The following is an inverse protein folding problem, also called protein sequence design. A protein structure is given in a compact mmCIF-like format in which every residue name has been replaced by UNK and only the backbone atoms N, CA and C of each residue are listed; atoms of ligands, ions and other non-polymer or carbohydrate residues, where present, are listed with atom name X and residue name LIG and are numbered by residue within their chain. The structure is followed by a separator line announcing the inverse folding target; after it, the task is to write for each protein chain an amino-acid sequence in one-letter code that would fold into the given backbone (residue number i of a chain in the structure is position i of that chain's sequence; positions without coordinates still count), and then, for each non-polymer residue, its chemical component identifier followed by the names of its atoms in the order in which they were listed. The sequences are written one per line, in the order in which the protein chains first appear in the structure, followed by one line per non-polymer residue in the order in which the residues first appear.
data_IF_520974550688
#
_entry.id   IF_520974550688
#
_cell.length_a   1.000
_cell.length_b   1.000
_cell.length_c   1.000
_cell.angle_alpha   90.00
_cell.angle_beta   90.00
_cell.angle_gamma   90.00
#
_symmetry.space_group_name_H-M   'P 1'
#
loop_
_entity.id
_entity.type
_entity.pdbx_description
1 polymer ?
#
# COMPACT_ATOMS: atom_id res chain seq x y z
N UNK A 1 57.24 6.16 -50.30
CA UNK A 1 56.93 4.93 -48.74
C UNK A 1 57.06 5.89 -47.97
N UNK A 2 55.56 6.38 -47.28
CA UNK A 2 55.30 6.72 -45.63
C UNK A 2 53.98 6.98 -45.84
N UNK A 3 53.14 5.62 -44.99
CA UNK A 3 51.98 5.31 -44.42
C UNK A 3 52.27 5.57 -42.97
N UNK A 4 51.32 6.84 -42.61
CA UNK A 4 50.83 7.28 -41.01
C UNK A 4 49.92 6.55 -40.39
N UNK A 5 50.37 5.51 -39.84
CA UNK A 5 49.43 5.01 -39.30
C UNK A 5 48.68 5.78 -37.66
N UNK A 6 47.13 6.30 -38.11
CA UNK A 6 46.38 7.43 -37.43
C UNK A 6 45.83 5.62 -36.32
N UNK A 7 46.28 6.09 -35.20
CA UNK A 7 45.57 5.12 -33.94
C UNK A 7 44.19 5.96 -33.39
N UNK A 8 43.41 4.65 -33.30
CA UNK A 8 42.29 5.00 -32.82
C UNK A 8 41.95 4.93 -31.33
N UNK A 9 42.06 6.36 -31.05
CA UNK A 9 41.95 5.94 -29.43
C UNK A 9 40.41 5.66 -28.87
N UNK A 10 40.38 4.14 -28.23
CA UNK A 10 38.84 4.46 -27.72
C UNK A 10 38.86 4.50 -26.45
N UNK A 11 37.92 5.31 -26.39
CA UNK A 11 37.36 5.84 -24.46
C UNK A 11 36.60 5.02 -24.42
N UNK A 12 37.11 4.53 -22.97
CA UNK A 12 36.16 3.44 -22.31
C UNK A 12 35.22 4.22 -21.35
N UNK A 13 33.97 4.51 -21.58
CA UNK A 13 32.89 5.39 -21.04
C UNK A 13 32.45 4.00 -19.42
N UNK A 14 33.15 4.39 -18.58
CA UNK A 14 32.72 3.35 -17.26
C UNK A 14 31.74 4.13 -16.77
N UNK A 15 30.43 3.38 -17.14
CA UNK A 15 28.88 3.50 -16.38
C UNK A 15 29.06 3.14 -15.21
N UNK A 16 29.28 3.92 -14.17
CA UNK A 16 28.80 3.72 -12.48
C UNK A 16 27.62 3.08 -12.55
N UNK A 17 27.74 2.10 -12.55
CA UNK A 17 26.05 1.42 -11.96
C UNK A 17 25.69 2.02 -10.61
N UNK A 18 25.03 3.00 -10.35
CA UNK A 18 24.35 3.44 -9.61
C UNK A 18 23.51 2.60 -8.90
N UNK A 19 23.34 1.86 -8.07
CA UNK A 19 21.97 0.99 -7.48
C UNK A 19 20.61 2.11 -6.87
N UNK A 20 19.94 2.79 -7.60
CA UNK A 20 18.59 2.84 -7.05
C UNK A 20 18.29 2.32 -6.19
N UNK A 21 18.50 2.54 -4.97
CA UNK A 21 17.84 1.43 -3.82
C UNK A 21 16.66 1.96 -3.96
N UNK A 22 15.69 0.71 -3.76
CA UNK A 22 13.84 0.84 -4.14
C UNK A 22 13.77 0.92 -2.13
N UNK A 23 13.41 2.03 -1.66
CA UNK A 23 12.88 1.96 -0.38
C UNK A 23 11.29 1.02 -0.40
N UNK A 24 11.24 0.36 0.78
CA UNK A 24 9.69 -0.31 1.31
C UNK A 24 8.50 0.86 0.48
N UNK A 25 8.12 0.21 -0.24
CA UNK A 25 6.56 1.21 -0.46
C UNK A 25 5.40 0.24 -0.48
N UNK A 26 4.35 0.75 -0.34
CA UNK A 26 3.00 0.31 0.33
C UNK A 26 1.86 0.45 -0.72
N UNK A 27 0.91 -0.20 -1.28
CA UNK A 27 -0.15 0.68 -2.34
C UNK A 27 -1.03 1.11 -1.07
N UNK A 28 -1.52 2.15 -1.96
CA UNK A 28 -2.36 2.98 -1.38
C UNK A 28 -3.29 2.39 -0.51
N UNK A 29 -4.55 1.07 -0.53
CA UNK A 29 -5.43 0.48 0.55
C UNK A 29 -4.85 0.10 1.52
N UNK A 30 -3.19 0.22 1.71
CA UNK A 30 -2.88 -0.11 3.24
C UNK A 30 -2.06 1.34 3.76
N UNK A 31 -2.63 1.67 4.18
CA UNK A 31 -2.72 2.83 4.33
C UNK A 31 -2.93 3.48 6.62
N UNK A 32 -2.78 5.06 6.80
CA UNK A 32 -3.55 5.19 7.33
C UNK A 32 -4.78 5.60 7.76
N UNK A 33 -5.18 5.24 9.12
CA UNK A 33 -6.94 4.39 9.73
C UNK A 33 -7.51 3.66 8.42
N UNK A 34 -6.59 2.49 8.23
CA UNK A 34 -7.37 1.66 7.63
C UNK A 34 -7.99 0.61 8.51
N UNK A 35 -8.48 -0.71 7.75
CA UNK A 35 -9.34 -1.45 8.56
C UNK A 35 -8.46 -2.69 8.21
N UNK A 36 -8.07 -3.53 9.20
CA UNK A 36 -8.04 -4.91 9.04
C UNK A 36 -8.78 -5.88 9.49
N UNK A 37 -9.23 -7.26 8.57
CA UNK A 37 -9.80 -7.97 8.87
C UNK A 37 -9.28 -8.57 9.90
N UNK A 38 -10.53 -8.81 11.01
CA UNK A 38 -10.45 -10.15 12.09
C UNK A 38 -10.49 -11.15 12.21
N UNK A 39 -10.36 -12.08 12.68
CA UNK A 39 -10.06 -13.23 12.83
C UNK A 39 -9.69 -14.56 11.81
N UNK A 40 -8.88 -13.37 10.97
CA UNK A 40 -7.90 -14.23 9.79
C UNK A 40 -6.66 -14.27 9.54
N UNK A 41 -6.04 -14.74 8.89
CA UNK A 41 -4.45 -14.07 8.41
C UNK A 41 -4.80 -13.07 7.81
N UNK A 42 -4.05 -12.03 7.53
CA UNK A 42 -4.15 -10.53 6.82
C UNK A 42 -2.48 -10.52 6.55
N UNK A 43 -2.84 -10.22 5.12
CA UNK A 43 -1.76 -10.10 4.29
C UNK A 43 -1.68 -8.90 4.27
N UNK A 44 -0.49 -8.47 4.01
CA UNK A 44 0.36 -7.07 4.16
C UNK A 44 1.51 -6.72 3.38
N UNK A 45 1.01 -6.24 2.18
CA UNK A 45 2.31 -6.60 1.13
C UNK A 45 2.49 -4.97 0.31
N UNK A 46 3.77 -5.24 -0.58
CA UNK A 46 4.20 -4.03 -0.91
C UNK A 46 5.48 -4.18 -2.25
N UNK A 47 5.99 -3.07 -2.56
CA UNK A 47 7.62 -3.43 -2.81
C UNK A 47 8.77 -3.26 -2.24
N UNK A 48 9.76 -3.79 -2.57
CA UNK A 48 10.64 -3.19 -1.42
C UNK A 48 12.08 -3.89 -2.90
N UNK A 49 13.26 -3.33 -2.50
CA UNK A 49 14.39 -3.92 -3.41
C UNK A 49 14.21 -5.94 -3.24
N UNK A 50 15.31 -5.95 -4.66
CA UNK A 50 15.62 -7.33 -4.81
C UNK A 50 16.09 -8.18 -3.90
N UNK A 51 15.17 -8.98 -2.79
CA UNK A 51 16.58 -9.97 -1.89
C UNK A 51 16.22 -8.96 -0.28
N UNK A 52 15.73 -7.95 -0.23
CA UNK A 52 15.55 -7.22 0.87
C UNK A 52 14.45 -7.64 1.69
N UNK A 53 14.90 -7.98 3.50
CA UNK A 53 14.29 -8.40 4.52
C UNK A 53 13.22 -7.14 4.92
N UNK A 54 11.91 -7.33 5.06
CA UNK A 54 10.99 -6.67 5.16
C UNK A 54 9.87 -7.47 6.50
N UNK A 55 9.93 -6.65 7.55
CA UNK A 55 9.23 -7.82 8.47
C UNK A 55 8.20 -6.64 8.87
N UNK A 56 7.06 -6.92 9.26
CA UNK A 56 5.59 -6.34 9.86
C UNK A 56 5.41 -6.50 11.07
N UNK A 57 5.05 -5.65 11.81
CA UNK A 57 4.35 -5.76 13.23
C UNK A 57 3.36 -4.90 13.48
N UNK A 58 2.17 -5.48 14.00
CA UNK A 58 0.77 -5.04 14.05
C UNK A 58 0.43 -5.75 15.94
N UNK A 59 0.70 -4.52 16.78
CA UNK A 59 0.08 -5.08 18.13
C UNK A 59 0.83 -6.42 18.20
N UNK A 60 0.55 -7.49 18.86
CA UNK A 60 1.20 -8.63 19.24
C UNK A 60 1.71 -9.68 18.12
N UNK A 61 0.69 -9.28 16.97
CA UNK A 61 1.42 -10.10 15.22
C UNK A 61 2.75 -9.67 14.50
N UNK A 62 3.68 -10.22 14.40
CA UNK A 62 4.72 -9.97 13.98
C UNK A 62 4.66 -11.02 12.41
N UNK A 63 5.39 -10.60 11.30
CA UNK A 63 5.62 -11.51 10.35
C UNK A 63 6.84 -10.89 9.45
N UNK A 64 7.76 -11.41 9.15
CA UNK A 64 8.91 -11.27 7.94
C UNK A 64 8.90 -11.91 6.73
N UNK A 65 9.17 -11.53 5.73
CA UNK A 65 9.13 -11.75 4.12
C UNK A 65 10.46 -11.37 3.67
N UNK A 66 10.81 -11.72 2.44
CA UNK A 66 12.30 -11.51 1.54
C UNK A 66 11.53 -10.99 -0.01
N UNK A 67 11.74 -9.55 -0.09
CA UNK A 67 11.45 -9.22 -1.52
C UNK A 67 11.83 -10.08 -2.77
N UNK A 68 11.45 -10.53 -3.49
CA UNK A 68 11.82 -11.23 -4.55
C UNK A 68 12.18 -10.85 -5.86
N UNK A 69 12.92 -11.24 -6.42
CA UNK A 69 13.19 -10.66 -7.67
C UNK A 69 12.74 -9.85 -8.38
N UNK A 70 11.50 -9.60 -8.62
CA UNK A 70 10.62 -8.45 -9.10
C UNK A 70 10.32 -7.29 -8.21
N UNK A 71 10.60 -7.17 -6.58
CA UNK A 71 10.69 -6.29 -5.76
C UNK A 71 9.45 -6.90 -4.67
N UNK A 72 8.41 -7.52 -5.12
CA UNK A 72 7.06 -7.93 -4.61
C UNK A 72 7.51 -8.79 -3.29
N UNK A 73 7.24 -8.32 -2.09
CA UNK A 73 7.22 -9.41 -0.81
C UNK A 73 5.33 -8.98 -0.25
N UNK A 74 5.32 -9.82 0.20
CA UNK A 74 4.09 -9.88 1.37
C UNK A 74 3.97 -11.31 2.55
N UNK A 75 3.66 -10.87 3.31
CA UNK A 75 3.51 -11.54 4.81
C UNK A 75 2.08 -11.93 5.53
N UNK A 76 1.73 -12.72 5.99
CA UNK A 76 0.15 -12.73 6.33
C UNK A 76 0.53 -12.56 7.95
N UNK A 77 -0.15 -11.76 8.60
CA UNK A 77 -0.26 -11.45 10.30
C UNK A 77 -0.87 -12.74 10.68
N UNK A 78 -1.09 -12.97 11.83
CA UNK A 78 -1.36 -14.08 12.63
C UNK A 78 -3.24 -13.44 12.91
N UNK A 79 -4.25 -14.29 12.78
CA UNK A 79 -5.28 -13.68 13.23
C UNK A 79 -5.68 -12.62 14.75
N UNK A 80 -6.32 -11.70 14.64
CA UNK A 80 -6.17 -10.72 15.55
C UNK A 80 -8.19 -10.59 15.76
N UNK A 81 -8.30 -10.46 17.39
CA UNK A 81 -9.54 -10.39 17.24
C UNK A 81 -9.96 -8.80 17.01
N UNK A 82 -11.38 -8.21 17.05
CA UNK A 82 -11.75 -7.04 16.57
C UNK A 82 -10.92 -5.80 17.72
N UNK A 83 -11.08 -4.93 17.67
CA UNK A 83 -10.38 -4.22 18.74
C UNK A 83 -9.43 -2.79 18.18
N UNK A 84 -8.67 -1.87 18.25
CA UNK A 84 -7.89 -0.87 17.99
C UNK A 84 -8.40 0.45 18.75
N UNK A 85 -8.04 1.59 17.77
CA UNK A 85 -6.68 1.89 17.12
C UNK A 85 -5.64 1.00 17.74
N UNK A 86 -4.63 0.74 16.48
CA UNK A 86 -3.23 0.13 16.83
C UNK A 86 -2.55 1.32 15.84
N UNK A 87 -1.16 0.84 15.83
CA UNK A 87 -0.24 1.26 15.06
C UNK A 87 0.27 -0.23 14.53
N UNK A 88 0.69 0.42 12.87
CA UNK A 88 1.43 -1.12 12.42
C UNK A 88 2.72 -0.79 11.74
N UNK A 89 3.66 -1.40 12.27
CA UNK A 89 5.25 -0.54 11.49
C UNK A 89 5.79 -1.42 10.51
N UNK A 90 6.13 -1.36 9.69
CA UNK A 90 7.05 -2.11 8.20
C UNK A 90 8.26 -1.62 8.55
N UNK A 91 9.13 -2.13 8.52
CA UNK A 91 10.79 -2.05 8.83
C UNK A 91 11.81 -2.75 7.43
N UNK A 92 12.14 -2.40 6.54
CA UNK A 92 12.66 -2.54 5.91
C UNK A 92 14.55 -2.00 5.61
N UNK A 93 14.65 -1.65 4.47
CA UNK A 93 15.50 -0.18 4.52
C UNK A 93 15.33 0.82 5.50
N UNK A 94 14.24 1.07 4.68
CA UNK A 94 13.28 2.57 5.71
C UNK A 94 12.28 1.88 6.36
N UNK A 95 11.54 2.89 7.17
CA UNK A 95 10.66 2.47 8.39
C UNK A 95 9.38 3.11 7.67
N UNK A 96 8.16 2.46 7.79
CA UNK A 96 6.80 2.83 7.63
C UNK A 96 5.93 2.90 8.84
N UNK A 97 5.30 3.79 9.28
CA UNK A 97 4.46 3.53 10.25
C UNK A 97 3.14 4.22 9.99
N UNK A 98 2.01 3.06 9.61
CA UNK A 98 0.63 3.22 9.55
C UNK A 98 -0.44 3.84 11.13
N UNK A 99 -0.72 4.89 11.05
CA UNK A 99 -1.62 5.16 12.22
C UNK A 99 -3.25 4.73 12.38
N UNK A 100 -3.86 4.38 13.56
CA UNK A 100 -5.23 4.38 13.67
C UNK A 100 -5.62 3.45 12.79
N UNK A 101 -4.95 2.33 12.96
CA UNK A 101 -5.22 0.90 12.45
C UNK A 101 -6.58 0.34 13.02
N UNK A 102 -7.34 0.49 12.49
CA UNK A 102 -8.73 -0.77 13.51
C UNK A 102 -8.61 -2.43 12.90
N UNK A 103 -8.86 -3.16 13.73
CA UNK A 103 -9.20 -4.22 13.45
C UNK A 103 -10.59 -4.92 13.60
N UNK A 104 -11.53 -5.05 12.44
CA UNK A 104 -12.51 -5.26 11.95
C UNK A 104 -13.17 -6.07 11.22
N UNK A 105 -14.67 -5.82 10.48
CA UNK A 105 -14.92 -6.47 9.30
C UNK A 105 -14.38 -5.10 8.70
N UNK A 106 -14.26 -5.87 7.20
CA UNK A 106 -13.71 -5.24 5.79
C UNK A 106 -14.89 -5.78 5.25
N UNK A 107 -15.60 -4.39 4.55
CA UNK A 107 -16.55 -4.91 3.95
C UNK A 107 -16.26 -4.01 1.79
N UNK A 108 -16.73 -5.03 0.97
CA UNK A 108 -16.36 -4.41 -0.65
C UNK A 108 -17.66 -4.28 -0.84
N UNK A 109 -17.38 -2.85 -0.57
CA UNK A 109 -18.79 -2.27 -1.50
C UNK A 109 -18.89 -2.20 -2.93
N UNK A 110 -19.90 -3.15 -3.85
CA UNK A 110 -19.42 -3.47 -4.90
C UNK A 110 -20.88 -3.23 -5.59
N UNK A 111 -21.24 -3.18 -6.40
CA UNK A 111 -23.15 -3.37 -7.13
C UNK A 111 -23.52 -2.23 -8.32
N UNK A 112 -24.82 -1.84 -8.36
CA UNK A 112 -25.70 -1.14 -8.73
C UNK A 112 -25.05 0.06 -9.22
N UNK A 113 -25.27 1.01 -10.10
CA UNK A 113 -24.89 2.47 -10.09
C UNK A 113 -25.42 3.57 -8.91
N UNK A 114 -25.93 2.97 -7.98
CA UNK A 114 -26.32 3.78 -6.71
C UNK A 114 -25.77 3.20 -5.35
N UNK A 115 -24.85 2.51 -5.65
CA UNK A 115 -24.26 1.81 -4.22
C UNK A 115 -22.92 2.40 -3.95
N UNK A 116 -22.21 3.71 -4.44
CA UNK A 116 -21.57 4.98 -4.27
C UNK A 116 -22.44 6.32 -3.86
N UNK A 117 -23.57 5.95 -4.12
CA UNK A 117 -24.72 7.17 -3.58
C UNK A 117 -23.98 7.50 -2.43
N UNK A 118 -23.85 9.26 -2.42
CA UNK A 118 -23.69 9.53 -0.51
C UNK A 118 -24.72 9.53 -0.33
N UNK A 119 -24.18 10.27 1.53
CA UNK A 119 -25.46 10.65 2.27
C UNK A 119 -26.02 11.83 2.27
N UNK A 120 -25.29 12.80 1.69
CA UNK A 120 -25.06 14.06 0.35
C UNK A 120 -26.23 14.16 -0.15
N UNK A 121 -26.68 13.46 -1.39
CA UNK A 121 -27.43 12.89 -2.39
C UNK A 121 -28.80 12.51 -1.99
N UNK A 122 -29.14 11.64 -0.57
CA UNK A 122 -30.06 11.10 -0.23
C UNK A 122 -31.35 12.30 -0.21
N UNK A 123 -32.35 11.93 0.46
CA UNK A 123 -33.64 12.21 0.78
C UNK A 123 -33.21 13.28 2.02
N UNK A 124 -32.80 12.52 2.86
CA UNK A 124 -32.65 12.67 4.16
C UNK A 124 -31.47 13.15 4.67
N UNK A 125 -30.67 13.65 3.60
CA UNK A 125 -29.38 14.22 4.30
C UNK A 125 -28.80 14.27 5.50
N UNK A 126 -29.65 15.60 5.84
CA UNK A 126 -29.49 16.73 6.58
C UNK A 126 -29.14 15.88 8.07
N UNK A 127 -30.82 14.69 8.05
CA UNK A 127 -30.91 14.02 9.75
C UNK A 127 -29.62 12.79 9.51
N UNK A 128 -29.83 12.27 8.72
CA UNK A 128 -28.59 11.16 8.53
C UNK A 128 -27.16 11.95 8.68
N UNK A 129 -26.97 12.99 8.62
CA UNK A 129 -25.81 13.73 8.81
C UNK A 129 -25.83 14.38 10.33
N UNK A 130 -26.61 14.75 11.11
CA UNK A 130 -26.45 14.86 12.01
C UNK A 130 -26.19 13.74 13.48
N UNK A 131 -26.88 12.81 12.95
CA UNK A 131 -26.73 11.19 13.35
C UNK A 131 -25.29 10.55 13.03
N UNK A 132 -24.66 11.29 12.35
CA UNK A 132 -22.97 10.19 11.76
C UNK A 132 -21.55 10.66 12.82
N UNK A 133 -22.18 9.99 14.15
CA UNK A 133 -20.88 9.87 14.99
C UNK A 133 -20.41 8.52 14.88
N UNK A 134 -19.66 8.29 13.95
CA UNK A 134 -19.11 6.30 13.50
C UNK A 134 -17.82 6.42 13.85
N UNK A 135 -17.25 6.61 14.71
CA UNK A 135 -15.62 6.70 14.94
C UNK A 135 -15.26 5.44 14.42
N UNK A 136 -15.82 4.38 14.37
CA UNK A 136 -15.70 2.84 13.31
C UNK A 136 -15.84 2.63 12.34
N UNK A 137 -16.28 3.34 11.64
CA UNK A 137 -16.54 3.58 10.20
C UNK A 137 -15.55 3.69 9.28
N UNK A 138 -14.79 3.14 8.27
CA UNK A 138 -13.64 3.69 7.68
C UNK A 138 -13.84 3.95 6.08
N UNK A 139 -13.99 4.71 4.90
CA UNK A 139 -14.33 4.65 3.89
C UNK A 139 -12.90 4.80 3.30
N UNK A 140 -12.57 3.90 2.58
CA UNK A 140 -11.82 4.40 1.02
C UNK A 140 -12.14 4.04 -0.65
N UNK A 141 -12.53 5.17 -0.82
CA UNK A 141 -12.78 5.08 -2.31
C UNK A 141 -12.45 5.22 -3.13
N UNK A 142 -12.32 4.53 -4.40
CA UNK A 142 -11.43 4.13 -5.30
C UNK A 142 -12.03 5.26 -6.72
N UNK A 143 -11.21 5.88 -6.75
CA UNK A 143 -11.35 7.03 -8.07
C UNK A 143 -11.70 6.64 -9.35
N UNK A 144 -12.60 7.23 -10.02
CA UNK A 144 -12.99 6.31 -11.15
C UNK A 144 -12.16 7.45 -12.42
N UNK A 145 -11.17 6.13 -12.49
CA UNK A 145 -9.77 6.77 -13.44
C UNK A 145 -9.93 5.36 -14.70
N UNK A 146 -9.80 5.86 -15.75
CA UNK A 146 -10.18 5.44 -17.44
C UNK A 146 -8.54 4.77 -17.50
N UNK A 147 -8.41 3.69 -17.17
CA UNK A 147 -7.25 2.65 -18.15
C UNK A 147 -7.45 1.91 -18.77
N UNK A 148 -6.37 1.35 -20.31
CA UNK A 148 -6.08 0.59 -21.07
C UNK A 148 -5.57 -0.68 -20.23
N UNK A 149 -4.85 -0.33 -19.48
CA UNK A 149 -4.31 -1.78 -18.69
C UNK A 149 -4.45 -1.88 -17.20
N UNK A 150 -4.74 -3.15 -16.52
CA UNK A 150 -4.71 -2.92 -14.90
C UNK A 150 -3.60 -1.54 -14.27
N UNK A 151 -3.84 -1.37 -13.37
CA UNK A 151 -3.12 -0.26 -12.37
C UNK A 151 -2.54 -0.87 -11.83
N UNK A 152 -1.37 -0.71 -10.81
CA UNK A 152 -1.06 -1.68 -9.72
C UNK A 152 -1.20 -0.85 -8.77
N UNK A 153 -1.77 0.68 -8.73
CA UNK A 153 -2.28 0.97 -7.42
C UNK A 153 -3.18 1.97 -7.92
N UNK A 154 -3.73 2.73 -6.59
CA UNK A 154 -5.17 3.92 -6.86
C UNK A 154 -4.50 5.36 -6.40
N UNK A 155 -4.87 6.64 -6.48
CA UNK A 155 -4.72 7.56 -5.50
C UNK A 155 -5.78 7.68 -4.90
N UNK A 156 -6.09 7.19 -3.90
CA UNK A 156 -6.68 7.16 -2.46
C UNK A 156 -6.26 7.09 -1.20
N UNK A 157 -6.83 7.36 -0.14
CA UNK A 157 -6.97 7.12 1.41
C UNK A 157 -7.88 7.22 1.92
N UNK A 158 -8.31 6.30 3.71
CA UNK A 158 -8.96 5.93 4.12
C UNK A 158 -9.37 7.29 4.74
N UNK A 159 -10.60 7.44 4.93
CA UNK A 159 -11.46 8.48 5.73
C UNK A 159 -12.54 7.97 6.65
N UNK A 160 -12.64 8.83 7.83
CA UNK A 160 -12.94 8.95 8.91
C UNK A 160 -14.67 9.64 8.80
#
# INVERSE_FOLDING_TARGET
MHQRARGVAVVCILCAWSSLYADVTLPAVIGDRMVLQRDMHVPIWGRAEPGEDVTVAAGAASAAAKAGADGRWMVRLAPMPAGGPIDITVKGKNEIVLRDVLVGDVWVCSGQSNMQWTVGASANAAEEVAKAVHAGIRLFSVPRVVALEPLADVKAAWAV
#
